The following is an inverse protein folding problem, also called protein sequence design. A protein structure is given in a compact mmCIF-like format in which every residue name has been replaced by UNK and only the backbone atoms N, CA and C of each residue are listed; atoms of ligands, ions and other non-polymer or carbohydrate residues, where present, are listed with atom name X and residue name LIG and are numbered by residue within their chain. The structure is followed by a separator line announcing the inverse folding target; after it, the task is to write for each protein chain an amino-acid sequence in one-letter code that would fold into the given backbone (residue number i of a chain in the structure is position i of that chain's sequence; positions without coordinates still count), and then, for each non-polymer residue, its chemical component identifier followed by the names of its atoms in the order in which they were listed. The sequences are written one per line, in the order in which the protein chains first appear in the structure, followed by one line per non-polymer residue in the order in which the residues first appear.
data_IF_859846631746
#
_entry.id   IF_859846631746
#
_cell.length_a   1.000
_cell.length_b   1.000
_cell.length_c   1.000
_cell.angle_alpha   90.00
_cell.angle_beta   90.00
_cell.angle_gamma   90.00
#
_symmetry.space_group_name_H-M   'P 1'
#
loop_
_entity.id
_entity.type
_entity.pdbx_description
1 polymer ?
#
# COMPACT_ATOMS: atom_id res chain seq x y z
N UNK A 1 29.44 2.67 1.21
CA UNK A 1 29.33 1.49 2.10
C UNK A 1 29.10 0.45 2.00
N UNK A 2 30.12 -0.96 2.78
CA UNK A 2 30.28 -2.22 1.88
C UNK A 2 28.60 -3.00 2.12
N UNK A 3 27.83 -2.85 2.94
CA UNK A 3 26.63 -3.41 3.59
C UNK A 3 25.25 -3.04 2.92
N UNK A 4 25.43 -1.70 2.33
CA UNK A 4 24.51 -1.39 1.41
C UNK A 4 24.07 -1.25 0.48
N UNK A 5 22.94 -2.35 0.48
CA UNK A 5 21.97 -3.01 -0.65
C UNK A 5 20.92 -2.08 -1.25
N UNK A 6 21.08 -1.51 -2.58
CA UNK A 6 19.93 -0.33 -2.96
C UNK A 6 19.03 -1.18 -3.57
N UNK A 7 17.93 -0.76 -3.90
CA UNK A 7 16.63 -1.27 -5.19
C UNK A 7 17.12 -0.82 -6.56
N UNK A 8 18.52 -1.07 -6.79
CA UNK A 8 18.85 -0.48 -8.08
C UNK A 8 17.60 -1.32 -9.42
N UNK A 9 17.57 -2.85 -9.59
CA UNK A 9 16.24 -2.87 -10.27
C UNK A 9 15.14 -2.06 -10.64
N UNK A 10 14.83 -1.73 -9.21
CA UNK A 10 13.50 -1.38 -9.30
C UNK A 10 13.66 0.24 -9.98
N UNK A 11 14.88 1.01 -9.57
CA UNK A 11 15.03 2.24 -9.99
C UNK A 11 15.16 2.29 -11.32
N UNK A 12 15.89 1.76 -11.85
CA UNK A 12 16.27 1.29 -13.63
C UNK A 12 14.60 0.88 -14.04
N UNK A 13 13.95 0.19 -13.30
CA UNK A 13 12.29 -0.05 -13.96
C UNK A 13 11.81 1.56 -13.98
N UNK A 14 12.00 2.08 -13.09
CA UNK A 14 10.69 3.23 -12.95
C UNK A 14 11.32 4.10 -13.86
N UNK A 15 12.50 4.31 -14.34
CA UNK A 15 13.56 5.16 -15.07
C UNK A 15 12.65 5.14 -16.59
N UNK A 16 12.97 3.67 -16.80
CA UNK A 16 12.88 3.25 -18.33
C UNK A 16 10.90 3.01 -18.42
N UNK A 17 10.04 3.15 -17.52
CA UNK A 17 8.86 3.05 -17.53
C UNK A 17 8.69 4.34 -17.57
N UNK A 18 9.24 5.02 -17.44
CA UNK A 18 8.97 6.84 -17.48
C UNK A 18 9.29 7.16 -19.55
N UNK A 19 10.07 6.77 -19.75
CA UNK A 19 10.80 6.82 -20.96
C UNK A 19 9.95 6.21 -22.20
N UNK A 20 9.28 5.05 -22.12
CA UNK A 20 8.32 3.99 -22.41
C UNK A 20 7.11 4.67 -22.59
N UNK A 21 6.58 5.38 -21.81
CA UNK A 21 5.56 6.49 -21.56
C UNK A 21 5.53 7.98 -21.91
N UNK A 22 6.62 8.22 -22.17
CA UNK A 22 6.69 9.43 -22.79
C UNK A 22 6.62 9.37 -24.46
N UNK A 23 7.28 8.13 -24.70
CA UNK A 23 7.56 7.87 -26.07
C UNK A 23 6.10 7.09 -26.85
N UNK A 24 5.40 6.34 -25.86
CA UNK A 24 3.73 5.99 -26.35
C UNK A 24 2.89 7.00 -25.70
N UNK A 25 2.61 8.06 -25.03
CA UNK A 25 1.99 9.00 -25.42
C UNK A 25 2.07 10.24 -26.38
N UNK A 26 3.43 10.17 -26.96
CA UNK A 26 3.81 11.01 -28.02
C UNK A 26 3.42 10.00 -29.29
N UNK A 27 3.37 8.66 -29.46
CA UNK A 27 2.57 8.32 -30.69
C UNK A 27 1.19 8.33 -30.52
N UNK A 28 0.45 8.25 -29.30
CA UNK A 28 -0.63 8.25 -29.14
C UNK A 28 -1.29 9.29 -29.81
N UNK A 29 -0.86 10.91 -29.54
CA UNK A 29 -0.75 11.95 -29.36
C UNK A 29 -0.81 12.53 -31.61
N UNK A 30 -0.08 11.66 -31.50
CA UNK A 30 0.33 12.02 -33.08
C UNK A 30 0.22 11.26 -34.10
N UNK A 31 -0.11 10.12 -33.99
CA UNK A 31 -0.38 9.06 -34.97
C UNK A 31 -1.79 9.31 -35.46
N UNK A 32 -3.07 9.21 -34.46
CA UNK A 32 -4.63 9.88 -35.35
C UNK A 32 -4.54 11.13 -36.44
N UNK A 33 -3.63 12.19 -36.20
CA UNK A 33 -3.76 13.47 -37.02
C UNK A 33 -2.55 13.46 -38.28
N UNK A 34 -3.42 13.08 -39.59
CA UNK A 34 -2.73 13.66 -40.57
C UNK A 34 -3.55 14.47 -41.24
N UNK A 35 -2.81 15.56 -42.26
CA UNK A 35 -3.17 16.45 -42.73
C UNK A 35 -4.01 15.80 -44.25
N UNK A 36 -5.65 16.30 -44.50
CA UNK A 36 -6.07 15.74 -45.67
C UNK A 36 -6.06 14.46 -45.84
N UNK A 37 -6.00 13.78 -47.14
CA UNK A 37 -5.73 12.02 -47.47
C UNK A 37 -4.61 11.47 -46.76
N UNK A 38 -3.45 11.87 -46.40
CA UNK A 38 -2.54 11.64 -45.41
C UNK A 38 -1.30 12.92 -45.62
N UNK A 39 -0.76 13.05 -44.57
CA UNK A 39 0.60 13.57 -44.85
C UNK A 39 1.41 12.46 -44.33
N UNK A 40 2.81 12.56 -44.29
CA UNK A 40 3.66 11.71 -44.21
C UNK A 40 4.50 11.59 -42.90
N UNK A 41 4.20 12.21 -42.00
CA UNK A 41 5.31 12.80 -40.89
C UNK A 41 5.03 11.27 -39.60
N UNK A 42 3.82 10.55 -40.24
CA UNK A 42 4.09 9.45 -39.54
C UNK A 42 5.18 8.41 -39.95
N UNK A 43 5.50 8.56 -41.16
CA UNK A 43 6.47 7.26 -41.62
C UNK A 43 7.47 7.52 -40.54
N UNK A 44 7.96 8.29 -40.44
CA UNK A 44 8.97 8.24 -39.21
C UNK A 44 9.04 7.80 -38.15
N UNK A 45 7.93 8.11 -37.42
CA UNK A 45 7.25 8.35 -36.15
C UNK A 45 6.76 6.66 -36.05
N UNK A 46 6.38 5.76 -36.66
CA UNK A 46 6.25 4.42 -36.64
C UNK A 46 7.45 3.85 -36.19
N UNK A 47 8.50 4.57 -36.91
CA UNK A 47 9.54 3.63 -36.67
C UNK A 47 9.82 3.09 -35.80
N UNK A 48 9.42 4.74 -34.47
CA UNK A 48 10.19 4.61 -32.84
C UNK A 48 8.85 3.34 -32.36
N UNK A 49 8.04 3.13 -32.86
CA UNK A 49 7.12 2.16 -32.21
C UNK A 49 8.47 0.98 -31.18
N UNK A 50 9.26 0.28 -31.92
CA UNK A 50 10.21 -0.39 -31.28
C UNK A 50 10.81 0.06 -30.37
N UNK A 51 11.44 1.40 -29.92
CA UNK A 51 11.95 2.16 -29.49
C UNK A 51 11.32 2.22 -27.98
N UNK A 52 10.04 2.55 -28.26
CA UNK A 52 8.94 2.59 -26.86
C UNK A 52 8.98 1.30 -26.53
N UNK A 53 9.08 0.18 -27.06
CA UNK A 53 8.47 -1.65 -26.77
C UNK A 53 10.05 -1.75 -25.61
N UNK A 54 11.50 -1.26 -26.76
CA UNK A 54 12.06 -1.64 -25.84
C UNK A 54 12.60 -0.83 -24.57
N UNK A 55 12.33 0.18 -24.55
CA UNK A 55 12.01 0.69 -23.12
C UNK A 55 11.04 -0.07 -22.09
N UNK A 56 10.17 -0.03 -22.86
CA UNK A 56 9.28 -1.12 -21.80
C UNK A 56 9.80 -2.52 -21.54
N UNK A 57 10.36 -3.28 -22.23
CA UNK A 57 11.06 -4.59 -22.12
C UNK A 57 11.80 -4.26 -21.27
N UNK A 58 13.03 -3.76 -21.29
CA UNK A 58 14.16 -3.17 -20.21
C UNK A 58 13.88 -3.20 -18.90
N UNK A 59 12.32 -2.38 -18.68
CA UNK A 59 11.92 -2.39 -17.55
C UNK A 59 11.30 -3.34 -16.99
N UNK A 60 10.46 -4.30 -17.74
CA UNK A 60 10.17 -5.33 -17.07
C UNK A 60 10.75 -6.71 -16.45
N UNK A 61 12.44 -6.48 -17.59
CA UNK A 61 13.37 -7.37 -17.26
C UNK A 61 14.23 -6.67 -15.66
N UNK A 62 14.20 -5.88 -15.17
CA UNK A 62 14.64 -5.38 -14.15
C UNK A 62 13.89 -5.13 -13.05
N UNK A 63 12.35 -4.80 -13.79
CA UNK A 63 11.35 -5.11 -12.17
C UNK A 63 11.20 -6.48 -12.26
N UNK A 64 11.48 -7.54 -12.78
CA UNK A 64 11.39 -9.10 -12.54
C UNK A 64 12.67 -9.83 -11.66
N UNK A 65 13.74 -9.04 -11.86
CA UNK A 65 14.92 -9.32 -11.43
C UNK A 65 14.75 -8.65 -10.11
N UNK A 66 13.98 -7.71 -9.59
CA UNK A 66 13.93 -6.66 -8.59
C UNK A 66 13.15 -7.67 -7.57
N UNK A 67 11.91 -7.85 -8.44
CA UNK A 67 10.71 -8.74 -7.48
C UNK A 67 11.43 -10.41 -7.03
N UNK A 68 12.28 -10.80 -7.67
CA UNK A 68 13.21 -12.28 -7.35
C UNK A 68 14.45 -11.93 -6.53
N UNK A 69 14.71 -10.80 -6.17
CA UNK A 69 15.38 -10.25 -4.79
C UNK A 69 14.77 -10.09 -3.51
N UNK A 70 13.12 -10.34 -3.91
CA UNK A 70 12.61 -9.40 -1.87
C UNK A 70 12.32 -10.51 -1.23
N UNK A 71 12.79 -10.54 -0.19
CA UNK A 71 12.89 -11.63 1.17
C UNK A 71 11.82 -10.38 1.74
N UNK A 72 10.74 -11.12 2.71
CA UNK A 72 10.05 -10.06 3.78
C UNK A 72 10.66 -10.21 5.04
N UNK A 73 11.05 -9.12 5.57
CA UNK A 73 12.26 -9.08 7.47
C UNK A 73 10.50 -9.19 8.12
N UNK A 74 10.00 -10.41 8.62
CA UNK A 74 9.10 -10.70 9.07
C UNK A 74 9.14 -10.04 10.50
N UNK A 75 10.43 -9.90 11.12
CA UNK A 75 10.66 -9.35 12.61
C UNK A 75 10.68 -8.03 12.52
N UNK A 76 10.80 -7.04 11.66
CA UNK A 76 10.66 -5.69 11.40
C UNK A 76 9.15 -5.25 11.42
N UNK A 77 8.90 -5.93 10.41
CA UNK A 77 7.12 -5.97 10.28
C UNK A 77 6.68 -6.24 11.82
N UNK A 78 6.62 -7.20 12.27
CA UNK A 78 6.27 -7.42 13.75
C UNK A 78 6.49 -6.53 15.28
N UNK A 79 7.74 -5.84 14.58
CA UNK A 79 8.40 -4.89 15.75
C UNK A 79 7.41 -3.43 15.48
N UNK A 80 7.15 -2.96 14.15
CA UNK A 80 6.52 -2.28 13.66
C UNK A 80 5.15 -1.83 13.76
N UNK A 81 4.11 -3.23 13.81
CA UNK A 81 2.74 -3.48 14.22
C UNK A 81 2.69 -3.47 15.60
N UNK A 82 4.00 -4.08 16.40
CA UNK A 82 3.05 -3.79 18.23
C UNK A 82 3.94 -2.77 18.25
N UNK A 83 4.39 -1.63 17.89
CA UNK A 83 5.11 -0.54 18.23
C UNK A 83 3.92 0.59 17.97
N UNK A 84 2.64 0.01 17.33
CA UNK A 84 1.50 1.05 17.10
C UNK A 84 0.04 0.40 17.58
N UNK A 85 -0.26 0.15 19.01
CA UNK A 85 -1.48 -0.30 19.13
C UNK A 85 -2.63 0.68 18.83
N UNK A 86 -2.34 1.92 18.59
CA UNK A 86 -3.51 3.02 18.13
C UNK A 86 -4.56 3.01 16.75
N UNK A 87 -3.68 1.64 15.99
CA UNK A 87 -4.81 1.53 14.86
C UNK A 87 -5.61 0.49 15.51
N UNK A 88 -6.08 0.10 17.02
CA UNK A 88 -6.86 -0.57 17.17
C UNK A 88 -8.10 -0.01 17.73
N UNK A 89 -7.90 1.53 17.58
CA UNK A 89 -8.97 2.25 18.15
C UNK A 89 -10.24 2.54 17.07
N UNK A 90 -10.03 2.57 15.86
CA UNK A 90 -11.24 2.30 15.01
C UNK A 90 -12.17 0.63 15.49
N UNK A 91 -11.52 -0.32 15.50
CA UNK A 91 -12.29 -1.53 15.98
C UNK A 91 -13.00 -1.37 17.28
N UNK A 92 -12.28 -0.68 18.13
CA UNK A 92 -12.40 -0.52 19.65
C UNK A 92 -14.10 0.38 19.27
N UNK A 93 -13.58 1.71 18.75
CA UNK A 93 -14.76 2.20 18.36
C UNK A 93 -15.96 1.96 18.36
N UNK A 94 -15.80 0.81 16.56
CA UNK A 94 -16.75 0.20 15.59
C UNK A 94 -18.21 -0.40 16.46
N UNK A 95 -17.14 -1.29 17.61
CA UNK A 95 -18.08 -2.19 18.84
C UNK A 95 -18.44 -1.11 19.21
N UNK A 96 -17.86 0.08 19.93
CA UNK A 96 -18.57 1.00 21.42
C UNK A 96 -19.83 1.27 20.24
N UNK A 97 -19.80 2.01 18.94
CA UNK A 97 -20.75 1.84 18.43
C UNK A 97 -22.32 0.99 18.70
N UNK A 98 -21.79 -0.17 18.09
CA UNK A 98 -22.69 -1.19 17.98
C UNK A 98 -23.70 -1.75 19.12
N UNK A 99 -22.69 -0.99 20.63
CA UNK A 99 -23.32 -1.50 21.61
C UNK A 99 -24.11 -0.18 22.13
N UNK A 100 -24.09 0.77 21.50
CA UNK A 100 -24.48 2.51 21.96
C UNK A 100 -24.26 3.16 22.85
N UNK A 101 -22.79 2.67 22.70
CA UNK A 101 -21.68 3.75 23.83
C UNK A 101 -22.04 5.07 23.42
N UNK A 102 -22.43 6.14 24.14
CA UNK A 102 -21.88 7.47 23.37
C UNK A 102 -20.50 8.20 23.50
N UNK A 103 -21.03 9.04 22.44
CA UNK A 103 -19.67 9.37 22.33
C UNK A 103 -18.29 9.02 22.44
N UNK A 104 -18.56 7.53 21.45
CA UNK A 104 -17.08 6.68 21.41
C UNK A 104 -15.95 7.48 20.63
N UNK A 105 -15.92 8.16 19.75
CA UNK A 105 -14.97 8.45 18.97
C UNK A 105 -14.24 10.24 20.28
N UNK A 106 -14.70 10.46 21.00
CA UNK A 106 -14.35 11.50 21.59
C UNK A 106 -13.47 10.79 22.99
N UNK A 107 -14.28 9.80 23.53
CA UNK A 107 -13.73 8.89 24.31
C UNK A 107 -12.59 8.31 24.05
N UNK A 108 -12.35 7.84 22.52
CA UNK A 108 -10.85 7.46 22.12
C UNK A 108 -10.08 8.31 21.77
N UNK A 109 -10.53 9.78 20.86
CA UNK A 109 -9.73 10.21 21.07
C UNK A 109 -8.72 10.83 22.43
N UNK A 110 -9.61 11.17 23.28
CA UNK A 110 -8.89 11.47 24.78
C UNK A 110 -7.25 10.54 25.11
N UNK A 111 -7.76 9.09 24.53
CA UNK A 111 -6.82 8.40 24.60
C UNK A 111 -5.66 8.06 23.95
N UNK A 112 -5.90 8.78 22.30
CA UNK A 112 -5.09 8.34 21.50
C UNK A 112 -4.22 9.58 21.04
N UNK A 113 -5.14 10.77 21.35
CA UNK A 113 -4.57 12.46 20.57
C UNK A 113 -3.35 12.37 21.15
N UNK A 114 -2.12 12.69 20.58
CA UNK A 114 -0.64 13.08 20.89
C UNK A 114 0.10 12.14 21.65
N UNK A 115 -0.44 11.23 21.76
CA UNK A 115 0.51 10.30 22.43
C UNK A 115 0.34 9.36 21.67
N UNK A 116 1.63 7.75 22.11
CA UNK A 116 1.37 6.65 21.79
C UNK A 116 0.84 5.69 22.70
N UNK A 117 -0.10 4.54 22.17
CA UNK A 117 -0.96 3.95 23.18
C UNK A 117 -0.06 2.35 23.17
N UNK A 118 0.14 2.28 24.22
CA UNK A 118 0.66 0.97 25.13
C UNK A 118 -0.41 -0.28 24.55
N UNK A 119 0.16 -1.11 24.52
CA UNK A 119 -0.54 -2.52 24.28
C UNK A 119 -1.72 -2.40 25.81
N UNK A 120 -1.06 -1.83 27.11
CA UNK A 120 -1.53 -2.17 28.42
C UNK A 120 -3.05 -1.14 28.41
N UNK A 121 -2.16 0.14 28.03
CA UNK A 121 -3.50 1.32 28.46
C UNK A 121 -4.89 1.10 26.90
N UNK A 122 -4.47 0.42 26.01
CA UNK A 122 -5.27 0.11 25.13
C UNK A 122 -6.60 -1.35 25.85
N UNK A 123 -5.70 -1.92 26.69
CA UNK A 123 -6.49 -3.34 27.00
C UNK A 123 -7.36 -2.82 28.39
N UNK A 124 -6.42 -1.39 29.00
CA UNK A 124 -6.96 -1.02 30.23
C UNK A 124 -8.24 -0.27 29.80
N UNK A 125 -8.39 0.48 28.53
CA UNK A 125 -9.45 1.22 28.12
C UNK A 125 -10.74 0.54 27.74
N UNK A 126 -10.47 -0.73 27.22
CA UNK A 126 -11.60 -1.99 26.58
C UNK A 126 -12.34 -2.36 27.90
N UNK A 127 -11.28 -2.58 28.97
CA UNK A 127 -11.68 -3.19 30.34
C UNK A 127 -12.64 -2.13 30.90
N UNK A 128 -12.75 -0.91 30.71
CA UNK A 128 -13.45 0.45 31.52
C UNK A 128 -14.80 0.33 30.86
N UNK A 129 -14.44 -0.42 29.55
CA UNK A 129 -16.31 0.00 29.37
C UNK A 129 -17.69 -0.78 29.36
N UNK A 130 -18.56 0.13 29.43
CA UNK A 130 -19.57 -0.51 29.47
C UNK A 130 -20.62 -1.41 28.46
N UNK A 131 -19.96 -2.44 27.88
CA UNK A 131 -20.47 -3.21 27.02
C UNK A 131 -20.30 -4.53 27.17
N UNK A 132 -20.72 -5.93 26.69
CA UNK A 132 -21.35 -7.26 27.13
C UNK A 132 -19.63 -7.81 27.59
N UNK A 133 -19.52 -8.44 28.19
CA UNK A 133 -18.06 -9.50 28.40
C UNK A 133 -17.72 -10.19 27.14
N UNK A 134 -18.45 -10.66 26.32
CA UNK A 134 -18.03 -11.34 25.04
C UNK A 134 -17.46 -10.06 24.19
N UNK A 135 -17.83 -9.44 23.85
CA UNK A 135 -17.17 -8.45 23.22
C UNK A 135 -16.20 -7.49 23.66
N UNK A 136 -15.93 -7.80 24.99
CA UNK A 136 -14.65 -7.15 25.68
C UNK A 136 -13.64 -8.53 25.38
N UNK A 137 -13.91 -9.64 25.24
CA UNK A 137 -13.21 -10.49 25.37
C UNK A 137 -12.61 -10.67 23.82
N UNK A 138 -13.60 -10.26 22.54
CA UNK A 138 -13.15 -10.40 21.43
C UNK A 138 -12.07 -9.12 21.05
N UNK A 139 -12.31 -7.65 22.01
CA UNK A 139 -11.51 -6.99 21.62
C UNK A 139 -10.73 -6.88 22.81
N UNK A 140 -10.20 -7.32 23.33
CA UNK A 140 -8.91 -7.87 24.22
C UNK A 140 -7.61 -9.44 23.37
N UNK A 141 -8.88 -9.73 22.59
CA UNK A 141 -7.93 -10.94 21.84
C UNK A 141 -7.35 -10.02 20.45
N UNK A 142 -7.85 -8.78 20.29
CA UNK A 142 -7.13 -8.13 19.21
C UNK A 142 -5.84 -8.09 19.00
N UNK A 143 -5.24 -7.74 18.13
CA UNK A 143 -3.58 -7.14 17.90
C UNK A 143 -3.60 -6.38 16.67
N UNK A 144 -2.52 -5.76 16.44
CA UNK A 144 -2.36 -5.06 15.42
C UNK A 144 -1.75 -5.98 13.70
N UNK A 145 -1.16 -7.52 14.60
CA UNK A 145 -1.14 -8.52 13.64
C UNK A 145 -2.73 -9.11 13.88
N UNK A 146 -3.17 -9.23 14.26
CA UNK A 146 -4.82 -9.69 13.84
C UNK A 146 -5.66 -9.01 13.04
N UNK A 147 -5.81 -7.96 13.17
CA UNK A 147 -6.39 -6.59 12.59
C UNK A 147 -6.23 -6.08 11.15
N UNK A 148 -6.50 -7.27 10.69
CA UNK A 148 -5.79 -7.27 8.97
C UNK A 148 -7.23 -7.66 7.94
N UNK A 149 -8.29 -7.73 8.64
CA UNK A 149 -9.69 -7.77 8.53
C UNK A 149 -9.72 -8.98 6.93
N UNK A 150 -10.04 -8.58 6.11
CA UNK A 150 -10.02 -9.56 4.99
C UNK A 150 -8.84 -9.84 4.13
N UNK A 151 -7.82 -9.08 4.08
CA UNK A 151 -6.66 -9.02 3.64
C UNK A 151 -5.88 -10.15 3.14
N UNK A 152 -5.88 -11.32 3.82
CA UNK A 152 -5.42 -12.99 3.42
C UNK A 152 -6.44 -13.72 2.57
N UNK A 153 -7.55 -13.37 2.63
CA UNK A 153 -8.46 -14.00 2.16
C UNK A 153 -8.35 -13.26 0.45
N UNK A 154 -8.48 -12.02 0.62
CA UNK A 154 -8.46 -11.29 -0.80
C UNK A 154 -6.94 -12.00 -1.68
N UNK A 155 -6.52 -11.63 -1.02
CA UNK A 155 -4.92 -12.03 -1.51
C UNK A 155 -4.80 -13.15 -2.53
N UNK A 156 -5.57 -14.40 -1.02
CA UNK A 156 -5.04 -15.93 -2.33
C UNK A 156 -6.43 -15.90 -3.22
N UNK A 157 -7.52 -14.94 -3.44
CA UNK A 157 -8.87 -15.15 -4.21
C UNK A 157 -7.83 -14.37 -5.78
N UNK A 158 -6.76 -13.89 -5.85
CA UNK A 158 -6.68 -13.41 -7.29
C UNK A 158 -5.36 -14.26 -7.95
#
# INVERSE_FOLDING_TARGET
MPHKVNPIDFENSEGNLGLANALLRHLAEKLPISRWQRDLTDSTVLRNMGVALGYTLLAYDSLLRGLNKLEADTVRLHEDLDANWELLAEPVQTVMRRYGVANPYEKLKELTRGKRVSRQAMQDFVGSLAIPAGAKAELLELTPWTYIGKAAELARRI
#
